data_IF_171490044951
#
_entry.id   IF_171490044951
#
_cell.length_a   1.000
_cell.length_b   1.000
_cell.length_c   1.000
_cell.angle_alpha   90.00
_cell.angle_beta   90.00
_cell.angle_gamma   90.00
#
_symmetry.space_group_name_H-M   'P 1'
#
loop_
_entity.id
_entity.type
_entity.pdbx_description
1 polymer ?
#
# COMPACT_ATOMS: atom_id res chain seq x y z
N UNK A 1 3.47 23.14 -9.02
CA UNK A 1 3.48 21.93 -8.90
C UNK A 1 3.80 21.58 -7.32
N UNK A 2 2.70 20.81 -6.56
CA UNK A 2 2.80 20.63 -5.34
C UNK A 2 3.80 19.55 -5.20
N UNK A 3 4.57 19.46 -4.19
CA UNK A 3 5.58 18.21 -4.40
C UNK A 3 4.18 17.33 -3.58
N UNK A 4 5.32 16.10 -4.64
CA UNK A 4 4.78 14.78 -4.10
C UNK A 4 4.67 13.97 -3.21
N UNK A 5 3.17 14.27 -2.12
CA UNK A 5 3.43 13.39 -0.89
C UNK A 5 4.36 12.21 -1.03
N UNK A 6 5.12 12.00 -0.66
CA UNK A 6 5.47 10.59 -0.63
C UNK A 6 4.42 9.48 -0.40
N UNK A 7 3.17 9.76 0.52
CA UNK A 7 2.05 8.51 0.81
C UNK A 7 1.32 8.51 -0.40
N UNK A 8 0.80 7.01 -0.33
CA UNK A 8 -0.07 6.78 -1.13
C UNK A 8 -1.70 7.45 -0.57
N UNK A 9 -2.68 7.84 -1.41
CA UNK A 9 -3.63 7.99 -1.28
C UNK A 9 -4.31 6.79 -1.08
N UNK A 10 -6.20 6.67 -0.37
CA UNK A 10 -6.97 5.81 -1.09
C UNK A 10 -6.88 4.91 -2.03
N UNK A 11 -6.98 5.95 -2.92
CA UNK A 11 -7.07 5.13 -4.47
C UNK A 11 -6.06 4.83 -5.67
N UNK A 12 -4.74 5.40 -4.65
CA UNK A 12 -3.48 5.25 -5.62
C UNK A 12 -3.49 3.82 -4.65
N UNK A 13 -3.35 3.31 -3.51
CA UNK A 13 -3.29 2.14 -3.00
C UNK A 13 -4.16 1.07 -3.25
N UNK A 14 -5.24 1.30 -3.54
CA UNK A 14 -6.31 0.30 -4.06
C UNK A 14 -5.31 0.27 -5.81
N UNK A 15 -4.96 0.74 -6.91
CA UNK A 15 -4.13 0.36 -7.74
C UNK A 15 -2.99 -0.61 -7.15
N UNK A 16 -2.20 -0.22 -5.91
CA UNK A 16 -0.75 -0.69 -5.73
C UNK A 16 -1.34 -2.06 -5.48
N UNK A 17 -2.37 -2.30 -4.67
CA UNK A 17 -3.07 -4.09 -4.17
C UNK A 17 -3.07 -4.68 -4.84
N UNK A 18 -3.85 -3.43 -6.60
CA UNK A 18 -4.02 -4.91 -7.69
C UNK A 18 -2.78 -4.99 -8.23
N UNK A 19 -2.18 -4.18 -8.83
CA UNK A 19 -0.66 -4.36 -9.56
C UNK A 19 0.17 -5.59 -8.17
N UNK A 20 0.39 -5.01 -7.20
CA UNK A 20 1.13 -6.12 -6.55
C UNK A 20 0.53 -7.51 -6.69
N UNK A 21 -0.90 -7.48 -6.96
CA UNK A 21 -1.36 -9.02 -6.89
C UNK A 21 -0.96 -9.58 -8.29
N UNK A 22 -1.08 -9.29 -9.25
CA UNK A 22 -0.81 -9.41 -10.88
C UNK A 22 0.72 -9.10 -10.77
N UNK A 23 1.55 -8.82 -9.88
CA UNK A 23 3.19 -8.77 -10.44
C UNK A 23 3.84 -7.56 -11.25
N UNK A 24 3.20 -7.69 -11.96
CA UNK A 24 3.60 -6.57 -13.50
C UNK A 24 1.23 -6.53 -14.12
N UNK A 25 1.08 -5.21 -14.41
CA UNK A 25 -0.34 -4.91 -15.02
C UNK A 25 -0.14 -3.57 -16.39
N UNK A 26 -1.26 -3.68 -17.14
CA UNK A 26 -1.60 -2.60 -18.23
C UNK A 26 -2.68 -2.02 -17.45
N UNK A 27 -2.73 -1.42 -17.75
CA UNK A 27 -3.76 0.33 -17.11
C UNK A 27 -5.56 -0.75 -17.20
N UNK A 28 -5.50 -1.24 -18.82
CA UNK A 28 -6.48 -1.94 -19.11
C UNK A 28 -6.98 -3.43 -17.82
N UNK A 29 -6.03 -4.09 -17.53
CA UNK A 29 -5.82 -4.90 -16.19
C UNK A 29 -6.19 -4.37 -15.23
N UNK A 30 -5.90 -3.53 -14.98
CA UNK A 30 -6.10 -2.78 -13.34
C UNK A 30 -7.33 -2.08 -13.89
N UNK A 31 -7.82 -1.55 -15.00
CA UNK A 31 -8.96 -1.20 -14.87
C UNK A 31 -10.53 -1.91 -14.57
N UNK A 32 -9.65 -3.53 -15.71
CA UNK A 32 -11.04 -4.28 -15.33
C UNK A 32 -11.42 -5.01 -14.14
N UNK A 33 -10.19 -5.11 -13.28
CA UNK A 33 -10.14 -5.68 -11.82
C UNK A 33 -10.49 -4.73 -10.96
N UNK A 34 -10.46 -3.24 -10.86
CA UNK A 34 -11.26 -2.41 -10.12
C UNK A 34 -12.80 -2.25 -10.59
N UNK A 35 -13.22 -2.82 -11.82
CA UNK A 35 -14.87 -2.64 -12.59
C UNK A 35 -15.37 -3.22 -11.78
N UNK A 36 -14.57 -4.70 -11.75
CA UNK A 36 -15.35 -5.69 -10.91
C UNK A 36 -16.13 -5.20 -9.08
N UNK A 37 -15.61 -4.14 -8.81
CA UNK A 37 -15.99 -3.37 -7.52
C UNK A 37 -16.34 -2.42 -7.25
N UNK A 38 -16.09 -1.39 -8.07
CA UNK A 38 -16.92 -0.11 -8.54
C UNK A 38 -16.73 0.48 -9.79
N UNK A 39 -18.06 1.62 -10.01
CA UNK A 39 -17.86 2.20 -11.67
C UNK A 39 -16.68 3.21 -11.42
N UNK A 40 -15.85 3.49 -12.29
CA UNK A 40 -14.76 4.21 -12.33
C UNK A 40 -14.04 3.98 -14.09
N UNK A 41 -14.31 5.83 -14.26
CA UNK A 41 -13.66 5.86 -15.72
C UNK A 41 -12.13 5.21 -15.89
N UNK A 42 -11.91 4.45 -17.59
CA UNK A 42 -10.50 4.05 -17.38
C UNK A 42 -9.21 5.32 -17.56
N UNK A 43 -9.84 6.83 -17.95
CA UNK A 43 -8.52 7.58 -17.85
C UNK A 43 -8.48 7.90 -16.26
N UNK A 44 -8.94 7.95 -15.43
CA UNK A 44 -9.05 7.98 -13.93
C UNK A 44 -8.02 7.14 -13.24
N UNK A 45 -8.05 5.40 -13.86
CA UNK A 45 -7.01 4.48 -13.90
C UNK A 45 -5.84 5.06 -14.33
N UNK A 46 -5.55 5.37 -15.54
CA UNK A 46 -4.47 5.97 -16.22
C UNK A 46 -3.47 6.83 -15.57
N UNK A 47 -4.59 8.03 -15.44
CA UNK A 47 -4.38 9.20 -14.48
C UNK A 47 -3.44 8.55 -13.39
N UNK A 48 -4.07 8.14 -12.84
CA UNK A 48 -3.53 7.44 -11.20
C UNK A 48 -2.41 6.56 -11.10
N UNK A 49 -2.12 5.48 -12.52
CA UNK A 49 -1.02 4.67 -12.80
C UNK A 49 0.52 5.75 -13.24
N UNK A 50 -0.12 6.58 -13.68
CA UNK A 50 0.73 7.88 -14.26
C UNK A 50 1.45 8.23 -13.09
N UNK A 51 0.24 8.87 -12.02
CA UNK A 51 1.19 9.28 -10.93
C UNK A 51 1.98 8.88 -10.11
N UNK A 52 1.57 6.96 -9.95
CA UNK A 52 2.17 6.19 -9.19
C UNK A 52 3.56 6.03 -9.58
N UNK A 53 3.89 6.13 -11.05
CA UNK A 53 4.64 5.95 -11.88
C UNK A 53 6.05 7.35 -11.45
N UNK A 54 5.09 8.97 -11.48
CA UNK A 54 6.26 9.78 -11.48
C UNK A 54 6.28 9.97 -9.34
N UNK A 55 5.60 9.28 -8.67
CA UNK A 55 6.09 8.89 -7.23
C UNK A 55 7.15 7.91 -7.07
N UNK A 56 6.98 7.19 -8.45
CA UNK A 56 8.30 6.28 -8.16
C UNK A 56 8.30 4.78 -7.69
N UNK A 57 6.58 4.21 -7.63
CA UNK A 57 6.03 3.69 -6.58
C UNK A 57 6.22 2.22 -7.53
N UNK A 58 5.91 3.04 -9.20
CA UNK A 58 5.57 2.10 -10.08
C UNK A 58 6.31 2.48 -11.44
N UNK A 59 7.63 1.92 -12.08
CA UNK A 59 7.68 1.75 -13.22
C UNK A 59 7.17 1.58 -14.56
N UNK A 60 7.00 1.78 -15.59
CA UNK A 60 6.48 1.89 -16.85
C UNK A 60 7.48 1.69 -17.92
N UNK A 61 7.00 0.41 -18.00
CA UNK A 61 8.08 -0.29 -19.56
C UNK A 61 6.79 -0.69 -20.91
N UNK A 62 7.78 -0.42 -21.98
CA UNK A 62 6.98 -0.40 -23.50
C UNK A 62 6.72 -2.06 -23.67
N UNK A 63 5.80 -2.68 -23.52
CA UNK A 63 4.91 -4.03 -24.01
C UNK A 63 4.85 -4.16 -25.48
N UNK A 64 4.90 -5.10 -25.89
CA UNK A 64 4.51 -5.23 -27.63
C UNK A 64 2.51 -4.36 -27.83
N UNK A 65 1.61 -4.26 -26.73
CA UNK A 65 0.55 -3.79 -27.27
C UNK A 65 0.27 -2.77 -26.54
N UNK A 66 0.87 -2.43 -25.01
CA UNK A 66 0.37 -1.89 -24.34
C UNK A 66 1.86 -1.42 -22.99
N UNK A 67 1.26 -0.24 -22.37
CA UNK A 67 2.64 0.01 -21.35
C UNK A 67 2.31 -0.81 -20.00
N UNK A 68 3.17 -1.40 -20.02
CA UNK A 68 2.99 -2.65 -18.28
C UNK A 68 3.64 -1.97 -17.37
N UNK A 69 3.08 -1.62 -16.53
CA UNK A 69 3.49 -1.10 -15.20
C UNK A 69 3.85 -2.12 -14.30
N UNK A 70 5.25 -2.26 -13.13
CA UNK A 70 5.91 -2.71 -12.38
C UNK A 70 6.03 -2.15 -10.81
N UNK A 71 5.63 -2.79 -9.82
CA UNK A 71 6.43 -2.36 -8.47
C UNK A 71 7.55 -2.16 -8.55
N UNK A 72 8.14 -0.65 -8.12
CA UNK A 72 9.69 -0.22 -8.15
C UNK A 72 10.32 -1.19 -6.38
N UNK A 73 9.02 -1.57 -5.53
CA UNK A 73 9.57 -1.50 -3.99
C UNK A 73 8.18 -3.28 -3.94
N UNK A 74 8.88 -3.53 -3.17
CA UNK A 74 8.15 -4.94 -2.20
C UNK A 74 6.94 -4.02 -1.41
N UNK A 75 5.15 -4.76 -1.24
CA UNK A 75 4.53 -4.39 -0.51
C UNK A 75 4.62 -4.19 1.28
N UNK A 76 5.49 -4.92 1.32
CA UNK A 76 5.77 -4.99 2.91
C UNK A 76 6.67 -3.59 3.18
N UNK A 77 7.60 -3.34 2.06
CA UNK A 77 8.66 -2.08 2.32
C UNK A 77 7.28 -0.90 2.24
N UNK A 78 6.99 -0.81 1.37
CA UNK A 78 5.89 0.17 0.99
C UNK A 78 4.80 0.52 2.58
N UNK A 79 3.96 -0.76 2.50
CA UNK A 79 3.04 -0.72 4.08
C UNK A 79 4.00 -0.54 5.16
N UNK A 80 5.23 -0.57 5.50
CA UNK A 80 5.65 -0.12 6.62
C UNK A 80 6.21 1.45 7.00
N UNK A 81 6.22 1.63 5.33
CA UNK A 81 6.79 2.94 4.91
C UNK A 81 5.39 4.19 5.65
N UNK A 82 4.59 3.44 5.00
CA UNK A 82 2.98 4.39 5.10
C UNK A 82 2.55 4.19 7.19
N UNK A 83 3.29 3.05 7.24
CA UNK A 83 2.33 3.04 9.01
C UNK A 83 3.81 3.68 10.10
N UNK A 84 5.04 3.57 9.81
CA UNK A 84 5.75 4.42 10.04
C UNK A 84 5.40 6.13 9.92
N UNK A 85 5.24 6.18 8.80
CA UNK A 85 4.31 7.91 8.92
C UNK A 85 2.82 8.37 9.09
N UNK A 86 1.91 7.13 9.39
CA UNK A 86 1.24 7.28 10.23
C UNK A 86 1.35 7.67 11.52
N UNK A 87 2.45 6.85 11.99
CA UNK A 87 2.54 6.72 13.45
C UNK A 87 3.24 7.92 13.86
N UNK A 88 3.64 8.69 13.13
CA UNK A 88 4.48 9.78 13.33
C UNK A 88 3.73 11.58 13.46
N UNK A 89 2.75 11.01 12.27
CA UNK A 89 1.84 11.96 12.01
C UNK A 89 0.93 12.16 13.06
N UNK A 90 0.31 11.18 13.69
CA UNK A 90 -0.93 10.66 14.30
C UNK A 90 -0.51 10.30 15.72
N UNK A 91 0.49 9.58 15.80
CA UNK A 91 1.14 9.18 17.67
C UNK A 91 2.07 9.60 18.17
N UNK A 92 2.84 10.93 16.97
CA UNK A 92 3.66 11.85 17.22
C UNK A 92 5.33 10.41 17.65
N UNK A 93 4.79 9.82 16.94
CA UNK A 93 6.11 8.45 16.81
C UNK A 93 5.89 7.11 18.04
N UNK A 94 4.68 7.28 18.75
CA UNK A 94 4.75 6.72 19.51
C UNK A 94 3.75 5.65 19.02
N UNK A 95 3.94 3.96 18.55
CA UNK A 95 3.15 2.90 18.37
C UNK A 95 2.25 2.46 19.56
N UNK A 96 2.33 3.00 20.97
CA UNK A 96 1.73 2.03 21.71
C UNK A 96 0.79 2.40 22.02
N UNK A 97 -0.18 3.75 21.53
CA UNK A 97 -1.74 4.23 21.48
C UNK A 97 -2.34 3.65 20.46
N UNK A 98 -1.52 3.04 19.19
CA UNK A 98 -2.33 2.25 17.73
C UNK A 98 -2.31 1.28 18.58
N UNK A 99 -1.69 0.31 19.65
CA UNK A 99 -1.50 -0.93 19.57
C UNK A 99 -2.75 -0.88 20.85
N UNK A 100 -2.90 0.39 21.46
CA UNK A 100 -3.79 -0.18 23.03
C UNK A 100 -5.42 0.18 22.00
N UNK A 101 -5.63 1.03 21.42
CA UNK A 101 -6.81 0.67 20.08
C UNK A 101 -7.10 -0.12 19.17
N UNK A 102 -5.94 -0.57 18.66
CA UNK A 102 -6.29 -2.34 17.84
C UNK A 102 -6.76 -3.59 19.01
N UNK A 103 -6.38 -3.14 20.21
CA UNK A 103 -6.70 -4.18 21.11
C UNK A 103 -7.93 -3.92 21.71
N UNK A 104 -8.41 -2.62 22.22
CA UNK A 104 -9.61 -2.38 22.92
C UNK A 104 -11.02 -2.47 21.25
N UNK A 105 -10.83 -1.91 20.22
CA UNK A 105 -11.91 -1.97 19.15
C UNK A 105 -11.95 -3.42 19.16
N UNK A 106 -11.49 -4.56 19.42
CA UNK A 106 -11.20 -6.15 19.13
C UNK A 106 -11.23 -6.15 17.45
N UNK A 107 -10.14 -5.66 17.08
CA UNK A 107 -9.34 -5.25 15.76
C UNK A 107 -8.65 -7.07 15.22
N UNK A 108 -8.53 -7.38 16.70
CA UNK A 108 -7.29 -8.67 16.52
C UNK A 108 -7.68 -10.11 17.62
N UNK A 109 -7.93 -10.67 16.72
CA UNK A 109 -8.39 -12.00 16.96
C UNK A 109 -7.18 -12.45 18.20
N UNK A 110 -8.10 -13.82 19.15
CA UNK A 110 -6.80 -14.39 19.69
C UNK A 110 -5.68 -14.89 19.24
N UNK A 111 -5.84 -15.21 18.21
CA UNK A 111 -4.34 -15.74 17.19
C UNK A 111 -3.30 -14.88 16.68
N UNK A 112 -4.35 -13.59 16.49
CA UNK A 112 -3.49 -12.41 16.22
C UNK A 112 -2.28 -11.91 17.56
N UNK A 113 -3.32 -11.72 18.46
CA UNK A 113 -2.54 -11.24 19.84
C UNK A 113 -1.56 -12.14 20.09
N UNK A 114 -1.48 -13.75 20.11
CA UNK A 114 -0.32 -14.57 20.33
C UNK A 114 0.60 -14.59 19.05
N UNK A 115 0.32 -13.80 18.05
CA UNK A 115 1.43 -13.57 16.71
C UNK A 115 2.12 -12.45 16.83
N UNK A 116 1.20 -11.84 17.40
CA UNK A 116 2.00 -9.97 17.99
C UNK A 116 2.90 -10.71 19.75
N UNK A 117 2.66 -11.18 20.18
CA UNK A 117 3.45 -11.49 21.28
C UNK A 117 4.67 -12.44 20.91
N UNK A 118 4.65 -13.59 20.52
CA UNK A 118 5.71 -13.87 19.44
C UNK A 118 6.61 -13.09 19.02
N UNK A 119 5.61 -11.92 18.16
CA UNK A 119 6.87 -10.79 17.73
C UNK A 119 7.54 -10.02 18.43
N UNK A 120 7.14 -9.42 19.35
CA UNK A 120 7.50 -8.78 20.58
C UNK A 120 8.87 -9.39 21.28
N UNK A 121 8.54 -10.73 21.19
CA UNK A 121 9.21 -11.68 21.98
C UNK A 121 10.84 -11.92 21.52
N UNK A 122 10.21 -12.03 19.91
CA UNK A 122 11.42 -11.90 18.52
C UNK A 122 12.54 -10.16 18.84
N UNK A 123 11.57 -9.21 18.78
CA UNK A 123 12.07 -8.38 18.31
C UNK A 123 13.08 -8.16 19.83
N UNK A 124 12.54 -8.34 21.25
CA UNK A 124 13.83 -8.23 21.82
C UNK A 124 14.85 -9.21 22.37
N UNK A 125 14.86 -10.53 21.34
CA UNK A 125 15.84 -10.97 21.65
C UNK A 125 17.12 -10.46 20.20
N UNK A 126 16.51 -9.68 19.80
CA UNK A 126 17.53 -9.26 18.24
C UNK A 126 18.35 -7.51 18.64
N UNK A 127 17.27 -7.21 20.02
CA UNK A 127 17.96 -6.00 20.89
C UNK A 127 19.19 -6.20 21.70
#
# INVERSE_FOLDING_TARGET
MRPAKPTLTGQELEIMKVVWKLEKATVRQVYETLLERRRIAYTTVMTMMNILEQKGYLQKQQGDRAYVYQPTQPQSQVIRSMVREFVDRVFNGSAEPLLAHLVEDRHLTEKDLDEIRKSIKSARKSR
#
